data_IF_626302294028
#
_entry.id   IF_626302294028
#
_cell.length_a   1.000
_cell.length_b   1.000
_cell.length_c   1.000
_cell.angle_alpha   90.00
_cell.angle_beta   90.00
_cell.angle_gamma   90.00
#
_symmetry.space_group_name_H-M   'P 1'
#
loop_
_entity.id
_entity.type
_entity.pdbx_description
1 polymer ?
#
# COMPACT_ATOMS: atom_id res chain seq x y z
N UNK A 1 26.36 14.21 15.68
CA UNK A 1 28.08 15.16 14.98
C UNK A 1 28.33 14.88 13.63
N UNK A 2 27.11 15.18 12.64
CA UNK A 2 27.71 15.40 11.41
C UNK A 2 28.95 16.03 10.80
N UNK A 3 29.51 15.01 10.59
CA UNK A 3 30.36 15.89 9.78
C UNK A 3 30.33 16.44 8.48
N UNK A 4 30.02 17.72 8.36
CA UNK A 4 30.02 18.58 7.33
C UNK A 4 30.71 17.89 6.07
N UNK A 5 30.13 17.55 5.26
CA UNK A 5 30.52 16.55 4.06
C UNK A 5 31.07 17.79 2.93
N UNK A 6 31.91 18.50 3.38
CA UNK A 6 32.17 19.36 2.06
C UNK A 6 32.14 18.87 0.77
N UNK A 7 31.27 19.49 -0.04
CA UNK A 7 31.27 18.73 -1.37
C UNK A 7 32.32 19.40 -2.24
N UNK A 8 32.99 18.20 -2.71
CA UNK A 8 34.87 18.34 -3.17
C UNK A 8 34.34 19.45 -4.42
N UNK A 9 35.18 20.60 -4.13
CA UNK A 9 35.36 21.55 -5.35
C UNK A 9 35.61 21.40 -6.77
N UNK A 10 35.22 21.75 -7.41
CA UNK A 10 35.21 21.55 -9.28
C UNK A 10 36.57 20.86 -9.43
N UNK A 11 37.79 21.41 -8.94
CA UNK A 11 39.02 20.68 -9.55
C UNK A 11 39.14 19.07 -8.93
N UNK A 12 38.61 19.10 -8.36
CA UNK A 12 38.74 17.41 -7.31
C UNK A 12 37.66 16.85 -7.65
N UNK A 13 36.38 16.89 -8.31
CA UNK A 13 35.45 16.54 -9.38
C UNK A 13 35.52 16.00 -10.83
N UNK A 14 36.87 16.95 -11.12
CA UNK A 14 37.60 16.43 -12.27
C UNK A 14 38.47 15.66 -12.17
N UNK A 15 39.25 15.66 -11.26
CA UNK A 15 40.79 14.64 -11.25
C UNK A 15 39.88 13.33 -11.07
N UNK A 16 38.59 13.04 -10.25
CA UNK A 16 38.15 12.27 -9.54
C UNK A 16 37.68 11.62 -11.07
N UNK A 17 36.46 12.11 -11.93
CA UNK A 17 36.59 11.99 -13.29
C UNK A 17 37.27 11.23 -14.11
N UNK A 18 38.26 12.23 -14.30
CA UNK A 18 39.49 11.42 -15.22
C UNK A 18 40.02 10.52 -14.59
N UNK A 19 40.66 10.27 -13.44
CA UNK A 19 41.28 8.92 -13.00
C UNK A 19 40.27 7.51 -13.06
N UNK A 20 38.95 7.69 -12.98
CA UNK A 20 37.62 6.64 -13.06
C UNK A 20 37.55 6.40 -14.71
N UNK A 21 37.72 7.43 -15.66
CA UNK A 21 37.52 6.94 -17.15
C UNK A 21 39.14 6.38 -17.10
N UNK A 22 40.14 6.71 -16.58
CA UNK A 22 41.65 6.19 -16.84
C UNK A 22 41.75 4.90 -16.46
N UNK A 23 41.12 4.54 -15.62
CA UNK A 23 40.59 2.72 -14.75
C UNK A 23 39.84 2.28 -15.98
N UNK A 24 38.61 2.89 -16.08
CA UNK A 24 37.83 2.30 -17.05
C UNK A 24 38.57 1.65 -18.33
N UNK A 25 38.84 2.68 -19.46
CA UNK A 25 40.08 2.15 -20.48
C UNK A 25 40.87 1.15 -20.21
N UNK A 26 41.70 0.48 -19.07
CA UNK A 26 42.20 -0.49 -18.66
C UNK A 26 41.45 -1.70 -18.87
N UNK A 27 40.49 -2.10 -19.23
CA UNK A 27 39.79 -3.16 -19.43
C UNK A 27 38.98 -4.03 -18.36
N UNK A 28 38.40 -4.72 -17.98
CA UNK A 28 37.40 -5.23 -17.20
C UNK A 28 37.76 -6.99 -17.29
N UNK A 29 38.37 -8.02 -16.51
CA UNK A 29 38.50 -9.08 -16.71
C UNK A 29 37.43 -9.43 -15.56
N UNK A 30 36.84 -10.40 -15.75
CA UNK A 30 36.46 -11.49 -14.68
C UNK A 30 36.48 -11.85 -13.27
N UNK A 31 38.28 -12.16 -13.50
CA UNK A 31 39.24 -11.88 -12.10
C UNK A 31 39.00 -10.96 -11.17
N UNK A 32 38.94 -9.37 -11.74
CA UNK A 32 39.48 -7.83 -11.16
C UNK A 32 38.03 -7.63 -10.46
N UNK A 33 36.74 -7.96 -10.60
CA UNK A 33 35.65 -7.77 -9.99
C UNK A 33 35.80 -7.44 -8.95
N UNK A 34 36.38 -8.18 -8.78
CA UNK A 34 36.36 -8.58 -6.78
C UNK A 34 36.84 -7.46 -5.46
N UNK A 35 38.11 -6.84 -6.10
CA UNK A 35 39.07 -6.23 -4.93
C UNK A 35 39.16 -4.81 -5.01
N UNK A 36 38.32 -3.82 -5.97
CA UNK A 36 38.59 -2.23 -5.85
C UNK A 36 38.10 -1.70 -6.71
N UNK A 37 36.95 -1.68 -7.43
CA UNK A 37 36.22 -1.35 -8.20
C UNK A 37 34.98 -1.02 -8.06
N UNK A 38 33.93 -1.14 -6.83
CA UNK A 38 33.48 -0.40 -6.58
C UNK A 38 32.89 1.31 -6.18
N UNK A 39 34.74 1.57 -5.46
CA UNK A 39 34.82 2.95 -5.42
C UNK A 39 35.11 3.86 -6.56
N UNK A 40 35.58 3.08 -8.00
CA UNK A 40 35.64 3.90 -8.76
C UNK A 40 34.00 3.94 -9.53
N UNK A 41 33.09 3.13 -9.31
CA UNK A 41 31.57 3.40 -9.92
C UNK A 41 31.10 4.66 -8.87
N UNK A 42 30.93 3.91 -7.50
CA UNK A 42 30.77 5.09 -6.78
C UNK A 42 31.19 6.22 -7.39
N UNK A 43 32.76 6.83 -7.11
CA UNK A 43 32.61 7.96 -7.30
C UNK A 43 32.02 8.51 -8.47
N UNK A 44 32.17 7.52 -9.71
CA UNK A 44 31.64 8.13 -11.05
C UNK A 44 30.24 8.63 -10.86
N UNK A 45 29.65 7.70 -11.04
CA UNK A 45 27.83 7.80 -10.15
C UNK A 45 27.40 9.06 -9.00
N UNK A 46 28.48 9.54 -8.11
CA UNK A 46 28.82 10.33 -7.36
C UNK A 46 28.89 11.58 -8.49
N UNK A 47 30.01 11.43 -8.89
CA UNK A 47 29.78 12.83 -9.80
C UNK A 47 29.24 13.19 -10.48
N UNK A 48 28.40 12.18 -11.35
CA UNK A 48 27.14 12.06 -12.31
C UNK A 48 26.27 12.92 -11.10
N UNK A 49 25.71 12.73 -10.14
CA UNK A 49 25.17 12.84 -9.25
C UNK A 49 24.86 14.77 -8.78
N UNK A 50 26.24 15.04 -8.18
CA UNK A 50 26.56 16.33 -7.77
C UNK A 50 26.97 17.46 -8.22
N UNK A 51 27.57 16.44 -9.69
CA UNK A 51 28.34 17.94 -10.63
C UNK A 51 27.43 18.67 -11.47
N UNK A 52 27.55 20.29 -11.30
CA UNK A 52 26.61 21.34 -11.70
C UNK A 52 26.52 20.48 -13.27
N UNK A 53 24.86 21.12 -13.68
CA UNK A 53 25.05 20.93 -15.03
C UNK A 53 25.12 21.39 -16.46
N UNK A 54 25.64 21.18 -17.64
CA UNK A 54 26.47 21.59 -18.41
C UNK A 54 28.20 21.74 -17.92
N UNK A 55 28.55 21.44 -16.69
CA UNK A 55 29.63 21.23 -16.49
C UNK A 55 30.65 20.39 -16.86
N UNK A 56 32.15 21.05 -17.20
CA UNK A 56 33.25 20.20 -17.32
C UNK A 56 33.20 18.82 -16.97
N UNK A 57 33.35 18.40 -15.21
CA UNK A 57 33.11 17.48 -14.75
C UNK A 57 31.62 16.60 -15.29
N UNK A 58 30.47 17.17 -14.67
CA UNK A 58 29.62 16.45 -15.37
C UNK A 58 29.66 15.53 -16.51
N UNK A 59 29.95 16.62 -17.63
CA UNK A 59 30.41 16.28 -19.53
C UNK A 59 31.31 14.86 -19.11
N UNK A 60 32.14 14.99 -18.97
CA UNK A 60 33.38 14.34 -18.77
C UNK A 60 33.26 12.52 -17.41
N UNK A 61 31.95 13.27 -16.49
CA UNK A 61 31.10 11.91 -16.06
C UNK A 61 30.48 10.88 -16.49
N UNK A 62 29.61 11.78 -17.50
CA UNK A 62 28.78 11.44 -19.04
C UNK A 62 29.62 10.74 -19.78
N UNK A 63 30.58 10.85 -20.31
CA UNK A 63 31.15 10.69 -21.20
C UNK A 63 32.00 9.28 -21.03
N UNK A 64 32.57 8.68 -19.49
CA UNK A 64 32.86 7.80 -19.19
C UNK A 64 32.09 6.71 -18.13
N UNK A 65 30.30 7.21 -18.30
CA UNK A 65 29.60 6.35 -17.86
C UNK A 65 29.03 6.15 -19.18
N UNK A 66 29.03 6.13 -20.41
CA UNK A 66 28.55 5.49 -20.96
C UNK A 66 29.78 4.86 -22.12
N UNK A 67 30.76 4.82 -21.85
CA UNK A 67 31.90 4.01 -22.37
C UNK A 67 32.11 2.78 -21.35
N UNK A 68 31.87 3.53 -19.95
CA UNK A 68 31.62 2.30 -18.85
C UNK A 68 30.03 1.43 -19.06
N UNK A 69 29.03 1.87 -19.95
CA UNK A 69 27.72 1.60 -19.86
C UNK A 69 27.86 -0.09 -21.53
N UNK A 70 28.43 0.35 -22.33
CA UNK A 70 28.78 -0.46 -23.08
C UNK A 70 29.04 -2.19 -22.66
N UNK A 71 29.71 -1.52 -21.21
CA UNK A 71 29.94 -3.53 -20.82
C UNK A 71 28.52 -3.63 -19.67
N UNK A 72 27.72 -4.57 -19.68
CA UNK A 72 27.14 -5.04 -18.86
C UNK A 72 26.96 -4.96 -17.40
N UNK A 73 28.06 -5.61 -17.02
CA UNK A 73 28.37 -5.60 -15.29
C UNK A 73 28.69 -3.94 -15.09
N UNK A 74 29.60 -3.50 -15.55
CA UNK A 74 29.24 -1.78 -15.47
C UNK A 74 28.57 -0.98 -15.17
N UNK A 75 27.50 -1.19 -16.23
CA UNK A 75 26.13 -0.76 -16.24
C UNK A 75 25.75 -1.17 -14.90
N UNK A 76 25.18 -2.19 -14.26
CA UNK A 76 24.78 -2.85 -13.62
C UNK A 76 25.29 -2.18 -12.21
N UNK A 77 27.09 -1.99 -11.66
CA UNK A 77 27.12 -1.32 -10.73
C UNK A 77 27.40 0.40 -10.63
N UNK A 78 26.80 0.94 -12.14
CA UNK A 78 26.77 2.40 -12.00
C UNK A 78 25.10 2.35 -11.49
N UNK A 79 24.05 1.62 -11.84
CA UNK A 79 22.90 1.58 -11.54
C UNK A 79 22.37 1.09 -10.12
N UNK A 80 23.49 0.16 -9.59
CA UNK A 80 23.43 0.16 -8.12
C UNK A 80 23.21 1.52 -7.00
N UNK A 81 24.58 1.80 -7.60
CA UNK A 81 25.07 3.06 -7.05
C UNK A 81 23.88 4.03 -7.01
N UNK A 82 23.28 4.27 -7.86
CA UNK A 82 22.24 5.45 -7.72
C UNK A 82 21.17 5.31 -7.26
N UNK A 83 20.99 3.71 -7.39
CA UNK A 83 19.80 3.32 -5.96
C UNK A 83 20.04 3.54 -4.55
N UNK A 84 21.38 3.23 -4.35
CA UNK A 84 22.16 3.17 -2.76
C UNK A 84 22.29 4.67 -2.78
N UNK A 85 22.56 6.08 -3.48
CA UNK A 85 22.86 7.06 -3.31
C UNK A 85 21.50 8.01 -3.17
N UNK A 86 20.58 7.32 -3.71
CA UNK A 86 19.30 8.05 -3.06
C UNK A 86 18.29 7.29 -2.11
N UNK A 87 18.39 6.54 -1.84
CA UNK A 87 17.88 5.88 -0.88
C UNK A 87 18.96 5.49 0.72
N UNK A 88 20.27 6.03 0.62
CA UNK A 88 20.90 6.05 1.40
C UNK A 88 21.60 4.75 2.27
N UNK A 89 23.17 4.98 2.67
CA UNK A 89 23.45 3.52 3.03
C UNK A 89 22.62 3.08 4.04
N UNK A 90 22.73 1.44 3.50
CA UNK A 90 21.46 0.10 4.23
C UNK A 90 21.60 0.69 5.85
N UNK A 91 20.38 0.32 6.36
CA UNK A 91 19.70 0.66 7.57
C UNK A 91 18.55 1.49 7.62
N UNK A 92 18.42 2.20 6.77
CA UNK A 92 17.40 3.16 6.65
C UNK A 92 15.46 2.43 6.50
N UNK A 93 14.55 3.34 6.60
CA UNK A 93 13.65 2.29 6.45
C UNK A 93 13.12 2.62 4.74
N UNK A 94 12.44 1.82 4.20
CA UNK A 94 11.78 1.30 2.99
C UNK A 94 11.77 2.16 1.72
N UNK A 95 11.86 2.32 0.98
CA UNK A 95 12.11 3.20 -0.16
C UNK A 95 10.63 4.19 -0.40
N UNK A 96 9.71 3.37 0.30
CA UNK A 96 8.41 3.86 0.25
C UNK A 96 7.93 5.04 1.06
N UNK A 97 9.01 4.81 2.12
CA UNK A 97 8.97 5.93 3.21
C UNK A 97 9.54 7.36 2.55
N UNK A 98 11.06 7.23 2.37
CA UNK A 98 11.61 8.36 1.80
C UNK A 98 11.02 9.68 0.81
N UNK A 99 11.50 10.76 1.25
CA UNK A 99 10.86 11.32 -0.05
C UNK A 99 11.79 11.53 -1.03
N UNK A 100 11.17 11.67 -2.36
CA UNK A 100 12.01 10.84 -3.87
C UNK A 100 12.47 12.56 -3.75
N UNK A 101 13.66 12.41 -3.99
CA UNK A 101 14.53 13.12 -4.35
C UNK A 101 14.61 13.78 -6.06
N UNK A 102 14.51 14.61 -6.96
CA UNK A 102 14.39 15.38 -7.94
C UNK A 102 16.02 14.30 -8.73
N UNK A 103 15.98 12.95 -9.53
CA UNK A 103 17.04 12.68 -10.11
C UNK A 103 17.77 14.16 -11.40
N UNK A 104 19.30 14.40 -11.25
CA UNK A 104 20.03 15.40 -12.14
C UNK A 104 19.88 14.79 -13.74
N UNK A 105 19.49 16.10 -14.32
CA UNK A 105 19.53 15.86 -16.10
C UNK A 105 19.99 14.94 -16.45
N UNK A 106 21.78 15.08 -16.25
CA UNK A 106 22.45 14.00 -16.44
C UNK A 106 22.24 12.47 -16.07
N UNK A 107 21.89 12.60 -14.85
CA UNK A 107 21.35 11.20 -14.69
C UNK A 107 20.20 10.63 -15.23
N UNK A 108 19.38 10.79 -15.32
CA UNK A 108 18.26 11.30 -16.67
C UNK A 108 18.45 11.19 -17.28
N UNK A 109 19.31 12.09 -18.20
CA UNK A 109 19.77 11.76 -19.90
C UNK A 109 20.28 10.33 -19.88
N UNK A 110 21.25 9.88 -18.97
CA UNK A 110 22.39 8.65 -19.24
C UNK A 110 21.17 7.50 -18.96
N UNK A 111 20.15 7.49 -18.52
CA UNK A 111 19.54 6.31 -18.26
C UNK A 111 18.75 6.45 -19.47
N UNK A 112 18.21 7.13 -19.92
CA UNK A 112 17.40 7.16 -21.17
C UNK A 112 18.11 7.66 -22.74
N UNK A 113 19.60 7.04 -22.12
CA UNK A 113 20.35 7.37 -23.56
C UNK A 113 19.82 5.77 -24.80
N UNK A 114 19.33 5.85 -25.73
CA UNK A 114 19.33 4.14 -25.98
C UNK A 114 20.35 3.39 -25.95
N UNK A 115 20.32 2.28 -26.27
CA UNK A 115 21.34 1.02 -26.60
C UNK A 115 21.30 1.25 -27.82
N UNK A 116 22.01 -0.04 -28.44
CA UNK A 116 21.89 -0.47 -29.66
C UNK A 116 21.17 -0.63 -30.48
N UNK A 117 20.15 -1.03 -30.02
CA UNK A 117 19.20 -0.97 -29.72
C UNK A 117 18.24 0.31 -29.60
N UNK A 118 16.85 0.86 -30.50
CA UNK A 118 15.99 1.98 -29.90
C UNK A 118 15.52 2.30 -28.20
N UNK A 119 15.66 0.64 -27.47
CA UNK A 119 15.42 0.90 -26.02
C UNK A 119 16.18 2.11 -25.29
N UNK A 120 15.39 2.45 -24.43
CA UNK A 120 16.59 3.20 -23.57
C UNK A 120 16.93 2.36 -23.07
N UNK A 121 18.17 2.46 -22.74
CA UNK A 121 19.52 1.60 -21.94
C UNK A 121 18.81 0.90 -20.58
N UNK A 122 18.08 1.61 -19.90
CA UNK A 122 17.50 1.17 -18.72
C UNK A 122 16.43 0.00 -18.97
N UNK A 123 16.02 0.12 -19.80
CA UNK A 123 15.09 -0.95 -20.40
C UNK A 123 15.67 -1.85 -20.93
N UNK A 124 16.17 -1.87 -21.53
CA UNK A 124 17.36 -3.22 -21.98
C UNK A 124 18.21 -3.60 -20.46
N UNK A 125 18.91 -2.90 -20.07
CA UNK A 125 19.07 -3.37 -19.07
C UNK A 125 18.01 -4.79 -18.41
N UNK A 126 17.07 -4.05 -17.61
CA UNK A 126 16.18 -4.81 -17.24
C UNK A 126 15.70 -6.27 -17.41
N UNK A 127 15.43 -6.13 -19.35
CA UNK A 127 15.03 -6.86 -19.94
C UNK A 127 16.04 -8.23 -20.15
N UNK A 128 17.58 -7.49 -20.09
CA UNK A 128 18.14 -8.76 -19.97
C UNK A 128 18.25 -9.78 -18.38
N UNK A 129 18.59 -10.92 -18.79
CA UNK A 129 18.43 -12.28 -17.71
C UNK A 129 19.08 -11.73 -16.52
N UNK A 130 18.43 -11.57 -15.14
CA UNK A 130 19.33 -11.31 -13.99
C UNK A 130 20.38 -12.25 -13.82
N UNK A 131 21.68 -12.22 -13.98
CA UNK A 131 22.99 -12.69 -14.42
C UNK A 131 22.58 -12.95 -12.26
N UNK A 132 22.85 -14.16 -11.91
CA UNK A 132 23.23 -14.86 -10.95
C UNK A 132 24.83 -14.52 -10.58
N UNK A 133 25.28 -12.99 -10.54
CA UNK A 133 26.26 -12.23 -10.21
C UNK A 133 26.42 -12.17 -8.64
N UNK A 134 27.65 -12.84 -8.00
CA UNK A 134 28.17 -12.97 -6.38
C UNK A 134 28.31 -11.20 -6.48
N UNK A 135 28.11 -10.75 -5.16
CA UNK A 135 28.29 -9.56 -5.10
C UNK A 135 27.10 -8.59 -3.45
N UNK A 136 27.81 -7.96 -2.44
CA UNK A 136 27.27 -7.41 -1.32
C UNK A 136 25.90 -6.47 -1.61
N UNK A 137 25.61 -5.90 -2.95
CA UNK A 137 24.51 -4.93 -3.15
C UNK A 137 23.88 -5.52 -4.76
N UNK A 138 23.05 -6.50 -4.04
CA UNK A 138 22.50 -7.56 -5.01
C UNK A 138 20.66 -6.43 -5.23
N UNK A 139 21.06 -4.91 -5.91
CA UNK A 139 19.95 -4.43 -6.02
C UNK A 139 19.24 -5.17 -7.10
N UNK A 140 18.30 -5.67 -7.27
CA UNK A 140 17.40 -6.18 -7.53
C UNK A 140 16.99 -5.49 -8.50
N UNK A 141 16.79 -6.12 -10.02
CA UNK A 141 16.32 -5.90 -10.90
C UNK A 141 14.55 -4.70 -10.66
N UNK A 142 13.63 -5.29 -9.44
CA UNK A 142 13.00 -4.58 -8.47
C UNK A 142 13.28 -3.59 -7.75
N UNK A 143 14.21 -3.64 -7.09
CA UNK A 143 14.63 -2.51 -6.26
C UNK A 143 15.19 -1.03 -7.17
N UNK A 144 15.98 -1.30 -8.40
CA UNK A 144 15.78 -0.59 -9.22
C UNK A 144 14.67 0.43 -10.13
N UNK A 145 13.64 -0.78 -10.48
CA UNK A 145 12.17 -0.38 -10.92
C UNK A 145 11.71 0.36 -9.73
N UNK A 146 11.55 0.21 -8.68
CA UNK A 146 11.13 0.80 -7.92
C UNK A 146 11.80 2.21 -7.18
N UNK A 147 12.60 2.10 -7.34
CA UNK A 147 13.88 3.44 -7.70
C UNK A 147 13.31 4.34 -8.58
N UNK A 148 13.14 3.70 -9.60
CA UNK A 148 12.95 4.87 -11.27
C UNK A 148 11.35 5.29 -10.89
N UNK A 149 10.23 4.52 -10.29
CA UNK A 149 9.00 5.20 -10.22
C UNK A 149 9.19 5.97 -9.22
N UNK A 150 9.77 5.72 -7.91
CA UNK A 150 10.15 6.90 -6.78
C UNK A 150 10.57 8.35 -7.53
N UNK A 151 11.55 8.31 -8.53
CA UNK A 151 12.30 9.15 -8.70
C UNK A 151 11.30 10.08 -9.48
N UNK A 152 10.81 9.17 -10.90
CA UNK A 152 9.64 10.04 -11.87
C UNK A 152 8.57 10.89 -10.96
N UNK A 153 8.06 10.24 -9.27
CA UNK A 153 7.29 11.21 -8.90
C UNK A 153 7.93 12.60 -8.42
N UNK A 154 8.90 12.53 -8.23
CA UNK A 154 9.51 13.90 -8.19
C UNK A 154 9.53 14.31 -8.94
N UNK A 155 9.62 14.22 -9.99
CA UNK A 155 9.76 15.36 -11.33
C UNK A 155 8.92 16.56 -10.87
N UNK A 156 9.23 17.70 -11.09
CA UNK A 156 8.03 18.62 -11.14
C UNK A 156 7.09 18.44 -12.00
N UNK A 157 6.32 18.75 -11.39
CA UNK A 157 4.85 18.86 -12.41
C UNK A 157 4.76 19.95 -12.75
N UNK A 158 5.26 20.58 -13.61
CA UNK A 158 5.27 21.84 -13.93
C UNK A 158 4.62 21.86 -15.36
N UNK A 159 4.65 20.91 -16.19
CA UNK A 159 3.99 20.15 -17.33
C UNK A 159 2.50 20.05 -17.72
N UNK A 160 1.43 20.83 -16.96
CA UNK A 160 0.33 20.10 -16.95
C UNK A 160 0.13 19.10 -17.90
N UNK A 161 0.51 19.27 -19.44
CA UNK A 161 -0.23 18.44 -20.70
C UNK A 161 1.16 17.29 -20.91
N UNK A 162 2.13 17.29 -20.55
CA UNK A 162 3.44 16.45 -20.78
C UNK A 162 3.69 15.34 -19.47
N UNK A 163 4.61 14.71 -19.48
CA UNK A 163 5.71 13.91 -18.92
C UNK A 163 6.91 14.40 -18.74
N UNK A 164 7.77 14.43 -17.55
CA UNK A 164 8.78 14.26 -17.45
C UNK A 164 9.46 13.24 -18.40
N UNK A 165 10.70 13.00 -18.83
CA UNK A 165 11.59 11.90 -19.44
C UNK A 165 10.94 10.51 -18.99
N UNK A 166 11.57 10.60 -17.29
CA UNK A 166 10.92 9.20 -16.55
C UNK A 166 9.32 8.88 -16.93
N UNK A 167 8.89 10.12 -16.58
CA UNK A 167 7.43 9.54 -16.64
C UNK A 167 7.11 9.31 -17.59
N UNK A 168 7.64 9.92 -18.65
CA UNK A 168 7.05 9.46 -20.32
C UNK A 168 7.62 7.78 -20.61
N UNK A 169 8.70 7.48 -20.04
CA UNK A 169 9.10 6.09 -20.25
C UNK A 169 8.00 5.03 -19.56
N UNK A 170 7.46 5.63 -18.00
CA UNK A 170 7.07 4.91 -17.48
C UNK A 170 5.78 4.82 -17.91
N UNK A 171 5.13 5.85 -18.38
CA UNK A 171 3.69 5.84 -19.25
C UNK A 171 4.02 4.89 -20.59
N UNK A 172 4.69 4.39 -21.32
CA UNK A 172 5.05 3.74 -22.13
C UNK A 172 5.39 2.46 -22.10
N UNK A 173 6.38 2.18 -21.01
CA UNK A 173 7.12 0.64 -21.19
C UNK A 173 5.92 -0.99 -20.28
N UNK A 174 5.81 -1.42 -21.30
CA UNK A 174 5.70 -2.87 -20.76
C UNK A 174 6.62 -3.64 -20.17
N UNK A 175 7.93 -3.34 -19.56
CA UNK A 175 8.66 -4.37 -19.00
C UNK A 175 7.97 -4.59 -17.53
N UNK A 176 8.36 -5.92 -16.96
CA UNK A 176 7.21 -6.39 -15.93
C UNK A 176 7.61 -5.61 -14.70
N UNK A 177 9.27 -5.50 -14.49
CA UNK A 177 9.60 -5.12 -13.06
C UNK A 177 9.40 -3.42 -12.75
N UNK A 178 8.76 -2.52 -14.10
CA UNK A 178 8.80 -1.55 -14.17
C UNK A 178 7.07 -1.21 -13.43
N UNK A 179 6.37 -1.68 -14.52
CA UNK A 179 4.93 -2.19 -14.34
C UNK A 179 4.98 -2.50 -12.60
N UNK A 180 5.43 -3.58 -12.09
CA UNK A 180 5.02 -4.18 -10.82
C UNK A 180 5.79 -3.02 -9.92
N UNK A 181 6.71 -2.58 -10.21
CA UNK A 181 7.03 -1.33 -9.30
C UNK A 181 5.86 -0.02 -9.67
N UNK A 182 5.08 0.15 -10.64
CA UNK A 182 3.65 1.15 -10.61
C UNK A 182 2.85 0.13 -9.77
N UNK A 183 2.50 -0.85 -9.97
CA UNK A 183 1.18 -1.37 -9.27
C UNK A 183 2.02 -1.15 -7.78
N UNK A 184 2.98 -1.56 -7.43
CA UNK A 184 3.49 -1.17 -5.95
C UNK A 184 3.44 0.01 -5.76
N UNK A 185 3.68 0.97 -6.33
CA UNK A 185 3.50 2.09 -5.95
C UNK A 185 1.88 2.78 -5.82
N UNK A 186 1.57 2.58 -6.99
CA UNK A 186 -0.07 2.92 -6.35
C UNK A 186 -0.71 1.87 -5.37
N UNK A 187 -0.17 0.32 -5.30
CA UNK A 187 -0.98 -0.06 -3.78
C UNK A 187 -0.37 1.30 -2.40
N UNK A 188 0.34 1.40 -2.59
CA UNK A 188 1.16 2.25 -1.13
C UNK A 188 0.30 4.11 -1.34
N UNK A 189 0.13 4.31 -2.78
CA UNK A 189 -1.04 5.57 -2.65
C UNK A 189 -2.52 5.41 -2.32
N UNK A 190 -2.74 4.42 -2.50
CA UNK A 190 -4.52 3.70 -2.61
C UNK A 190 -3.96 3.72 -0.77
N UNK A 191 -2.83 3.10 -0.16
CA UNK A 191 -3.16 2.95 1.49
C UNK A 191 -3.22 3.84 2.50
N UNK A 192 -2.06 4.32 1.78
CA UNK A 192 -1.64 5.89 2.58
C UNK A 192 -2.90 6.86 2.62
N UNK A 193 -3.59 7.35 1.20
CA UNK A 193 -4.44 8.20 1.03
C UNK A 193 -5.89 7.54 1.60
N UNK A 194 -6.37 6.10 2.07
CA UNK A 194 -7.33 6.02 3.15
C UNK A 194 -6.87 6.12 4.56
N UNK A 195 -5.44 5.49 4.69
CA UNK A 195 -4.98 5.76 6.34
C UNK A 195 -4.72 7.45 6.47
N UNK A 196 -4.86 8.55 5.83
CA UNK A 196 -5.06 10.01 5.94
C UNK A 196 -6.68 10.02 6.12
N UNK A 197 -7.41 9.96 5.33
CA UNK A 197 -8.84 9.92 5.07
C UNK A 197 -9.17 9.83 6.63
N UNK A 198 -8.70 8.49 6.94
CA UNK A 198 -9.55 8.04 8.58
C UNK A 198 -9.07 8.23 9.98
N UNK A 199 -7.00 9.13 9.69
CA UNK A 199 -6.86 9.27 10.73
C UNK A 199 -6.48 10.81 10.72
N UNK A 200 -6.22 11.95 11.07
CA UNK A 200 -6.23 13.49 11.50
C UNK A 200 -4.95 13.33 12.06
N UNK A 201 -3.52 12.68 12.19
CA UNK A 201 -2.37 12.55 12.47
C UNK A 201 -1.57 13.19 11.39
N UNK A 202 -1.39 14.91 12.05
CA UNK A 202 -0.98 15.77 11.15
C UNK A 202 0.92 15.51 11.62
N UNK A 203 1.28 14.51 12.50
CA UNK A 203 2.74 14.55 12.82
C UNK A 203 3.61 13.50 11.50
N UNK A 204 2.78 12.99 10.42
CA UNK A 204 3.24 11.89 9.68
C UNK A 204 3.61 12.86 8.37
N UNK A 205 4.79 13.26 8.31
CA UNK A 205 5.08 13.54 6.82
C UNK A 205 4.48 13.11 5.54
N UNK A 206 4.22 13.48 4.62
CA UNK A 206 3.24 13.63 3.61
C UNK A 206 4.14 12.53 2.92
N UNK A 207 3.99 11.40 2.51
CA UNK A 207 4.05 10.65 2.08
C UNK A 207 4.12 10.70 0.46
N UNK A 208 5.03 10.33 -0.03
CA UNK A 208 5.23 10.64 -1.74
C UNK A 208 4.60 10.17 -2.85
N UNK A 209 3.53 8.94 -2.42
CA UNK A 209 2.63 8.83 -3.50
C UNK A 209 1.31 8.70 -3.28
N UNK A 210 0.58 9.72 -3.57
CA UNK A 210 -0.96 10.49 -3.50
C UNK A 210 -1.48 10.70 -4.89
N UNK A 211 -2.56 9.64 -5.10
CA UNK A 211 -3.74 9.27 -6.34
C UNK A 211 -3.99 10.76 -6.85
N UNK A 212 -4.19 11.69 -5.97
CA UNK A 212 -5.17 12.82 -6.40
C UNK A 212 -4.23 13.96 -5.14
N UNK A 213 -4.50 15.08 -5.97
CA UNK A 213 -4.35 16.84 -5.18
C UNK A 213 -5.81 17.15 -5.35
N UNK A 214 -6.46 17.34 -4.42
CA UNK A 214 -7.82 17.36 -4.11
C UNK A 214 -8.65 16.46 -5.62
N UNK A 215 -8.72 17.06 -6.33
CA UNK A 215 -9.93 16.24 -7.53
C UNK A 215 -8.77 16.25 -9.11
N UNK A 216 -7.27 16.99 -8.57
CA UNK A 216 -6.42 16.76 -10.00
C UNK A 216 -6.01 15.21 -9.57
N UNK A 217 -5.69 15.01 -11.00
CA UNK A 217 -4.33 13.50 -10.76
C UNK A 217 -3.25 13.88 -10.61
N UNK A 218 -2.37 13.08 -10.06
CA UNK A 218 -0.96 13.47 -9.89
C UNK A 218 -0.43 12.77 -10.99
N UNK A 219 1.11 12.76 -10.86
CA UNK A 219 2.17 12.38 -12.09
C UNK A 219 1.26 11.38 -11.94
N UNK A 220 1.75 10.13 -10.56
CA UNK A 220 1.94 8.72 -10.67
C UNK A 220 0.32 8.61 -10.85
N UNK A 221 -1.20 9.40 -10.63
CA UNK A 221 -2.43 8.83 -11.29
C UNK A 221 -1.99 8.79 -13.39
N UNK A 222 -1.65 9.89 -14.09
CA UNK A 222 -1.09 10.62 -14.88
C UNK A 222 -0.38 9.17 -15.76
N UNK A 223 0.98 9.04 -15.32
CA UNK A 223 1.50 7.95 -15.58
C UNK A 223 0.59 6.55 -15.63
N UNK A 224 0.02 6.02 -14.73
CA UNK A 224 -0.76 4.92 -14.42
C UNK A 224 -1.83 4.88 -15.69
N UNK A 225 -2.85 6.33 -15.81
CA UNK A 225 -3.54 6.24 -16.73
C UNK A 225 -2.93 6.04 -18.11
N UNK A 226 -2.17 6.74 -18.42
CA UNK A 226 -1.44 6.54 -19.75
C UNK A 226 -0.72 5.29 -19.87
N UNK A 227 -0.41 4.48 -19.35
CA UNK A 227 0.62 3.09 -19.38
C UNK A 227 -0.64 2.22 -19.95
N UNK A 228 -0.76 1.31 -21.32
CA UNK A 228 -1.51 0.74 -21.76
C UNK A 228 -1.52 -0.52 -21.44
N UNK A 229 -0.22 -0.84 -20.50
CA UNK A 229 -0.16 -2.64 -20.07
C UNK A 229 -0.71 -2.23 -18.64
N UNK A 230 -1.54 -2.16 -18.33
CA UNK A 230 -1.90 -1.88 -17.09
C UNK A 230 -3.43 -1.60 -17.09
N UNK A 231 -4.01 -2.36 -16.26
CA UNK A 231 -3.32 -3.53 -15.51
C UNK A 231 -3.95 -4.94 -15.93
N UNK A 232 -2.02 -5.20 -15.60
CA UNK A 232 -1.60 -6.51 -15.92
C UNK A 232 -2.02 -7.98 -15.25
N UNK A 233 -3.09 -8.71 -15.92
CA UNK A 233 -3.92 -9.80 -14.86
C UNK A 233 -3.09 -11.23 -15.00
N UNK A 234 -2.08 -11.74 -14.14
CA UNK A 234 -2.02 -13.29 -13.73
C UNK A 234 -2.65 -14.07 -14.65
N UNK A 235 -2.87 -15.01 -15.58
CA UNK A 235 -3.97 -16.21 -15.36
C UNK A 235 -4.17 -16.59 -14.01
N UNK A 236 -5.99 -16.96 -14.12
CA UNK A 236 -6.42 -17.10 -12.76
C UNK A 236 -5.92 -18.61 -12.44
N UNK A 237 -5.53 -18.62 -11.39
CA UNK A 237 -5.00 -19.79 -10.36
C UNK A 237 -5.81 -20.71 -10.84
N UNK A 238 -5.59 -22.22 -10.77
CA UNK A 238 -6.29 -23.74 -10.78
C UNK A 238 -7.02 -23.70 -9.91
N UNK A 239 -6.47 -23.77 -8.60
CA UNK A 239 -7.21 -23.92 -7.26
C UNK A 239 -7.53 -22.53 -6.92
N UNK A 240 -8.02 -22.72 -5.64
CA UNK A 240 -8.70 -21.22 -4.94
C UNK A 240 -7.78 -20.38 -4.42
N UNK A 241 -8.25 -18.86 -5.18
CA UNK A 241 -7.36 -17.61 -4.93
C UNK A 241 -6.94 -17.56 -3.92
N UNK A 242 -5.70 -16.78 -3.95
CA UNK A 242 -5.21 -16.78 -2.35
C UNK A 242 -6.22 -15.77 -1.92
N UNK A 243 -6.54 -16.25 -0.67
CA UNK A 243 -7.44 -15.08 -0.09
C UNK A 243 -6.78 -13.66 0.28
N UNK A 244 -6.22 -12.44 -0.53
CA UNK A 244 -5.67 -11.76 0.08
C UNK A 244 -6.42 -10.72 0.72
N UNK A 245 -6.01 -10.07 1.52
CA UNK A 245 -7.12 -8.96 2.55
C UNK A 245 -6.91 -7.64 1.54
N UNK A 246 -6.35 -7.48 0.90
CA UNK A 246 -6.13 -6.30 -0.28
C UNK A 246 -6.03 -6.42 -1.30
N UNK A 247 -6.79 -5.87 -2.59
CA UNK A 247 -6.45 -6.09 -4.10
C UNK A 247 -6.64 -4.77 -4.62
N UNK A 248 -5.61 -4.10 -4.88
CA UNK A 248 -5.61 -2.80 -5.65
C UNK A 248 -5.77 -2.54 -6.13
N UNK A 249 -5.68 -3.85 -7.23
CA UNK A 249 -5.66 -3.88 -8.73
C UNK A 249 -7.10 -3.74 -9.11
N UNK A 250 -8.44 -4.20 -8.23
CA UNK A 250 -9.74 -3.28 -8.66
C UNK A 250 -9.78 -2.15 -8.83
N UNK A 251 -9.27 -1.27 -7.85
CA UNK A 251 -8.82 0.33 -7.79
C UNK A 251 -8.41 0.69 -9.32
N UNK A 252 -6.98 0.08 -9.74
CA UNK A 252 -6.88 0.73 -10.99
C UNK A 252 -7.28 -0.15 -11.78
N UNK A 253 -7.90 -1.16 -12.01
CA UNK A 253 -9.10 -1.46 -13.20
C UNK A 253 -10.07 -0.26 -12.92
N UNK A 254 -10.70 -0.20 -11.90
CA UNK A 254 -11.63 1.52 -12.00
C UNK A 254 -10.77 2.62 -12.75
N UNK A 255 -9.95 2.79 -12.31
CA UNK A 255 -9.62 4.20 -12.19
C UNK A 255 -9.36 4.05 -13.87
N UNK A 256 -8.94 2.70 -14.83
CA UNK A 256 -8.56 2.97 -15.85
C UNK A 256 -9.72 2.82 -17.05
N UNK A 257 -10.97 2.64 -16.53
CA UNK A 257 -12.29 3.18 -16.97
C UNK A 257 -12.98 1.46 -17.40
N UNK A 258 -12.09 0.41 -17.30
CA UNK A 258 -12.21 -1.18 -16.91
C UNK A 258 -12.91 -2.15 -15.89
N UNK A 259 -14.38 -1.50 -15.64
CA UNK A 259 -15.10 -2.38 -14.49
C UNK A 259 -15.54 -3.57 -14.90
N UNK A 260 -15.00 -3.91 -16.41
CA UNK A 260 -15.35 -5.86 -16.72
C UNK A 260 -14.30 -6.28 -15.97
N UNK A 261 -13.38 -5.60 -15.39
CA UNK A 261 -11.91 -6.55 -14.86
C UNK A 261 -12.43 -6.65 -13.34
N UNK A 262 -13.61 -6.50 -13.25
CA UNK A 262 -13.84 -6.57 -11.00
C UNK A 262 -13.74 -7.96 -11.14
N UNK A 263 -14.41 -9.11 -11.95
CA UNK A 263 -14.68 -10.10 -11.60
C UNK A 263 -13.81 -10.68 -11.91
N UNK A 264 -12.66 -11.19 -13.41
CA UNK A 264 -11.55 -11.17 -12.90
C UNK A 264 -10.74 -11.18 -11.66
N UNK A 265 -10.55 -10.18 -11.60
CA UNK A 265 -9.38 -10.22 -10.39
C UNK A 265 -10.32 -10.72 -8.99
N UNK A 266 -11.60 -10.58 -8.90
CA UNK A 266 -12.54 -11.13 -8.07
C UNK A 266 -12.11 -12.81 -8.05
N UNK A 267 -11.67 -13.40 -8.97
CA UNK A 267 -11.23 -15.09 -9.22
C UNK A 267 -10.33 -14.91 -9.08
N UNK A 268 -9.52 -14.36 -9.38
CA UNK A 268 -7.81 -14.31 -9.39
C UNK A 268 -7.24 -13.80 -7.61
N UNK A 269 -7.94 -13.32 -7.26
CA UNK A 269 -7.01 -12.66 -5.76
C UNK A 269 -8.74 -12.70 -4.79
N UNK A 270 -9.58 -12.95 -4.53
CA UNK A 270 -10.33 -13.37 -3.88
C UNK A 270 -11.63 -12.15 -3.52
N UNK A 271 -12.47 -12.62 -3.41
CA UNK A 271 -13.86 -11.43 -2.83
C UNK A 271 -13.40 -10.25 -1.74
N UNK A 272 -13.09 -11.38 -0.52
CA UNK A 272 -12.97 -10.30 0.57
C UNK A 272 -11.86 -9.32 0.25
N UNK A 273 -10.59 -9.31 -0.14
CA UNK A 273 -9.80 -8.59 -0.76
C UNK A 273 -10.62 -7.33 -1.67
N UNK A 274 -10.68 -7.73 -3.02
CA UNK A 274 -11.68 -6.95 -3.58
C UNK A 274 -12.63 -5.95 -2.88
N UNK A 275 -13.64 -6.42 -1.98
CA UNK A 275 -14.68 -5.77 -0.73
C UNK A 275 -13.88 -4.48 -0.63
N UNK A 276 -12.86 -5.03 0.48
CA UNK A 276 -12.10 -4.10 1.18
C UNK A 276 -11.01 -3.03 0.85
N UNK A 277 -10.47 -3.45 -0.49
CA UNK A 277 -10.15 -2.36 -1.59
C UNK A 277 -11.09 -1.36 -2.28
N UNK A 278 -12.36 -2.16 -2.38
CA UNK A 278 -13.34 -0.90 -3.47
C UNK A 278 -13.86 -0.12 -2.19
N UNK A 279 -14.19 -0.75 -0.63
CA UNK A 279 -14.18 -0.03 0.12
C UNK A 279 -13.12 1.31 0.81
N UNK A 280 -11.64 0.43 0.58
CA UNK A 280 -10.63 1.82 0.77
C UNK A 280 -10.83 3.21 -0.34
N UNK A 281 -11.17 2.14 -1.81
CA UNK A 281 -11.52 3.02 -2.90
C UNK A 281 -12.76 4.46 -2.54
N UNK A 282 -13.42 4.43 -1.65
CA UNK A 282 -14.47 5.15 -1.22
C UNK A 282 -14.15 6.41 -0.37
N UNK A 283 -12.91 6.05 0.61
CA UNK A 283 -12.09 7.34 1.48
C UNK A 283 -11.08 8.10 0.90
N UNK A 284 -10.52 7.54 -0.19
CA UNK A 284 -8.92 7.84 -0.72
C UNK A 284 -9.34 9.23 -0.99
N UNK A 285 -9.83 10.18 -1.25
CA UNK A 285 -10.31 11.87 -1.95
C UNK A 285 -10.39 11.40 -3.01
N UNK A 286 -10.81 10.63 -3.87
CA UNK A 286 -10.91 10.36 -5.32
C UNK A 286 -12.06 11.43 -6.17
N UNK A 287 -11.97 11.62 -7.16
CA UNK A 287 -12.74 12.87 -8.19
C UNK A 287 -13.84 11.72 -8.22
N UNK A 288 -15.40 12.11 -7.65
CA UNK A 288 -16.91 11.82 -7.44
C UNK A 288 -17.04 10.48 -8.99
N UNK A 289 -16.47 10.58 -9.86
CA UNK A 289 -16.89 10.11 -10.94
C UNK A 289 -16.03 8.43 -10.71
N UNK A 290 -14.50 8.69 -10.13
CA UNK A 290 -13.69 7.11 -9.56
C UNK A 290 -15.20 6.50 -7.86
N UNK A 291 -15.31 7.44 -7.33
CA UNK A 291 -16.30 7.02 -6.01
C UNK A 291 -17.33 6.30 -6.15
N UNK A 292 -17.86 6.77 -7.61
CA UNK A 292 -19.50 6.17 -8.20
C UNK A 292 -18.90 5.07 -8.78
N UNK A 293 -18.23 5.27 -9.65
CA UNK A 293 -17.10 3.63 -9.93
C UNK A 293 -17.11 2.41 -8.83
N UNK A 294 -16.44 2.53 -7.64
CA UNK A 294 -16.42 2.22 -6.84
C UNK A 294 -18.00 1.66 -6.25
N UNK A 295 -18.77 2.40 -6.19
CA UNK A 295 -19.96 2.10 -5.54
C UNK A 295 -20.97 1.09 -6.36
N UNK A 296 -20.59 1.16 -7.69
CA UNK A 296 -21.45 0.68 -8.53
C UNK A 296 -20.56 -1.06 -8.40
N UNK A 297 -19.39 -0.94 -8.81
CA UNK A 297 -19.07 -2.40 -8.73
C UNK A 297 -19.30 -2.83 -6.94
N UNK A 298 -19.20 -1.79 -5.87
CA UNK A 298 -19.86 -2.91 -4.98
C UNK A 298 -21.15 -3.69 -5.47
N UNK A 299 -22.20 -3.17 -5.79
CA UNK A 299 -23.47 -3.26 -6.27
C UNK A 299 -23.76 -4.24 -7.17
N UNK A 300 -22.81 -4.60 -7.81
CA UNK A 300 -22.46 -5.59 -9.36
C UNK A 300 -21.06 -6.81 -8.41
N UNK A 301 -21.51 -7.05 -7.59
CA UNK A 301 -20.34 -8.35 -7.06
C UNK A 301 -21.51 -9.38 -7.64
N UNK A 302 -20.39 -10.43 -8.14
CA UNK A 302 -21.12 -11.74 -8.81
C UNK A 302 -20.87 -12.88 -7.71
N UNK A 303 -19.58 -12.53 -6.57
CA UNK A 303 -19.15 -13.82 -5.77
C UNK A 303 -20.11 -13.67 -4.42
N UNK A 304 -20.80 -14.81 -3.80
CA UNK A 304 -21.47 -14.51 -2.75
C UNK A 304 -20.81 -14.60 -1.38
N UNK A 305 -19.22 -14.79 -0.87
CA UNK A 305 -18.68 -14.46 -0.03
C UNK A 305 -18.51 -12.94 -0.24
N UNK A 306 -18.24 -12.30 -1.39
CA UNK A 306 -17.96 -10.75 -1.56
C UNK A 306 -19.22 -10.12 -0.96
N UNK A 307 -20.63 -10.35 -1.39
CA UNK A 307 -21.94 -9.92 -1.04
C UNK A 307 -21.90 -9.78 0.83
N UNK A 308 -21.48 -11.34 0.96
CA UNK A 308 -21.61 -11.34 2.46
C UNK A 308 -20.45 -10.17 3.32
N UNK A 309 -19.62 -9.78 2.96
CA UNK A 309 -18.49 -9.02 3.35
C UNK A 309 -19.24 -7.71 3.12
N UNK A 310 -19.77 -6.96 2.20
CA UNK A 310 -20.90 -5.70 2.20
C UNK A 310 -21.45 -6.02 3.30
N UNK A 311 -22.14 -7.40 3.05
CA UNK A 311 -23.56 -7.00 4.42
C UNK A 311 -22.93 -6.99 5.83
N UNK A 312 -21.95 -8.13 6.14
CA UNK A 312 -21.13 -7.76 7.44
C UNK A 312 -20.52 -6.13 7.98
N UNK A 313 -19.88 -5.72 6.94
CA UNK A 313 -19.38 -4.40 7.16
C UNK A 313 -20.84 -3.54 7.17
N UNK A 314 -21.72 -3.58 6.50
CA UNK A 314 -23.11 -3.10 6.55
C UNK A 314 -23.40 -2.94 8.66
N UNK A 315 -23.48 -4.29 8.98
CA UNK A 315 -24.28 -4.55 10.17
C UNK A 315 -23.17 -3.98 11.26
N UNK A 316 -21.94 -3.60 10.94
CA UNK A 316 -20.94 -2.53 11.60
C UNK A 316 -20.72 -0.95 11.50
N UNK A 317 -22.22 -1.11 10.74
CA UNK A 317 -22.50 0.38 11.03
C UNK A 317 -22.02 1.09 9.57
N UNK A 318 -21.16 1.16 8.72
CA UNK A 318 -20.58 1.20 7.26
C UNK A 318 -21.69 1.69 6.69
N UNK A 319 -22.08 3.22 6.00
CA UNK A 319 -23.02 3.53 5.08
C UNK A 319 -23.46 3.27 4.04
N UNK A 320 -21.79 3.01 3.16
CA UNK A 320 -21.62 3.21 2.18
C UNK A 320 -21.80 1.27 1.72
N UNK A 321 -21.39 0.39 2.93
CA UNK A 321 -21.63 -1.31 2.77
C UNK A 321 -23.15 -1.09 2.76
N UNK A 322 -23.89 0.00 3.42
CA UNK A 322 -25.61 -0.56 3.83
C UNK A 322 -26.57 -0.27 2.64
N UNK A 323 -25.60 1.50 1.81
CA UNK A 323 -26.82 1.53 0.73
C UNK A 323 -26.24 0.47 -0.19
N UNK A 324 -24.78 -0.28 -0.49
CA UNK A 324 -24.34 -1.02 -1.53
C UNK A 324 -25.56 -2.33 -1.73
N UNK A 325 -25.42 -2.93 -0.08
CA UNK A 325 -26.30 -4.09 -0.14
C UNK A 325 -27.67 -3.90 0.12
N UNK A 326 -28.22 -2.76 0.24
CA UNK A 326 -29.95 -2.21 0.25
C UNK A 326 -30.50 -2.47 -1.20
N UNK A 327 -29.65 -1.70 -2.43
CA UNK A 327 -29.64 -1.39 -3.69
C UNK A 327 -29.47 -2.39 -4.31
N UNK A 328 -28.57 -3.35 -4.16
CA UNK A 328 -28.24 -4.64 -4.57
C UNK A 328 -29.07 -6.02 -3.84
N UNK A 329 -30.01 -5.07 -3.29
CA UNK A 329 -31.03 -6.49 -2.47
C UNK A 329 -29.88 -7.83 -1.97
N UNK A 330 -28.64 -7.71 -1.65
CA UNK A 330 -28.28 -8.60 -0.75
C UNK A 330 -28.44 -9.32 0.67
N UNK A 331 -28.49 -10.72 0.44
CA UNK A 331 -28.45 -10.89 1.47
C UNK A 331 -27.18 -11.88 2.45
N UNK A 332 -26.81 -11.88 3.22
CA UNK A 332 -26.21 -12.66 3.93
C UNK A 332 -26.28 -14.36 3.90
N UNK A 333 -25.01 -14.83 3.04
CA UNK A 333 -25.44 -16.95 2.50
C UNK A 333 -25.61 -17.52 3.70
N UNK A 334 -26.39 -18.39 3.66
CA UNK A 334 -26.82 -19.35 4.94
C UNK A 334 -27.79 -18.79 5.99
N UNK A 335 -28.30 -17.51 5.71
CA UNK A 335 -29.45 -17.04 6.87
C UNK A 335 -30.66 -17.91 6.80
N UNK A 336 -31.19 -18.22 8.28
CA UNK A 336 -32.56 -18.94 7.72
C UNK A 336 -33.64 -17.17 8.23
N UNK A 337 -34.82 -17.61 8.27
CA UNK A 337 -36.09 -16.87 8.24
C UNK A 337 -35.71 -15.75 9.19
N UNK A 338 -35.61 -16.70 10.68
CA UNK A 338 -35.20 -15.19 11.84
C UNK A 338 -34.10 -14.35 11.74
N UNK A 339 -32.73 -15.08 11.36
CA UNK A 339 -31.57 -14.39 11.04
C UNK A 339 -31.78 -13.41 9.67
N UNK A 340 -32.70 -13.61 8.30
CA UNK A 340 -33.04 -12.97 7.23
C UNK A 340 -34.25 -11.40 8.01
N UNK A 341 -35.10 -11.65 8.69
CA UNK A 341 -35.75 -10.71 9.40
C UNK A 341 -34.69 -10.31 10.28
N UNK A 342 -34.37 -10.58 11.13
CA UNK A 342 -33.47 -9.70 11.88
C UNK A 342 -32.24 -8.92 11.10
N UNK A 343 -31.49 -9.26 9.84
CA UNK A 343 -30.91 -8.66 9.27
C UNK A 343 -31.45 -7.44 8.35
N UNK A 344 -32.83 -7.32 7.94
CA UNK A 344 -33.43 -6.26 7.53
C UNK A 344 -33.84 -5.32 9.04
N UNK A 345 -34.39 -5.71 9.92
CA UNK A 345 -34.72 -4.52 10.46
C UNK A 345 -33.08 -4.10 11.29
N UNK A 346 -31.64 -4.68 11.61
CA UNK A 346 -31.05 -4.21 11.82
C UNK A 346 -30.65 -3.47 10.35
N UNK A 347 -31.03 -3.34 9.53
CA UNK A 347 -30.25 -2.99 8.47
C UNK A 347 -31.29 -1.36 8.32
N UNK A 348 -32.16 -1.22 8.85
CA UNK A 348 -33.72 -0.41 8.50
C UNK A 348 -34.63 -0.42 7.43
N UNK A 349 -34.00 -1.87 6.75
CA UNK A 349 -35.22 -1.80 5.75
C UNK A 349 -36.49 -2.28 6.05
N UNK A 350 -37.14 -1.08 6.96
CA UNK A 350 -38.86 -2.15 6.97
C UNK A 350 -39.55 -1.92 6.93
N UNK A 351 -39.80 -2.09 5.34
CA UNK A 351 -41.15 -2.71 4.15
C UNK A 351 -40.47 -3.72 4.24
N UNK A 352 -39.73 -4.44 3.88
CA UNK A 352 -39.06 -6.05 4.00
C UNK A 352 -39.26 -6.69 5.13
N UNK A 353 -38.69 -5.71 6.09
CA UNK A 353 -38.95 -6.40 7.28
C UNK A 353 -40.66 -6.75 7.88
N UNK A 354 -41.15 -5.64 7.95
CA UNK A 354 -42.69 -5.48 8.12
C UNK A 354 -43.08 -6.79 7.04
N UNK A 355 -42.83 -7.07 5.99
CA UNK A 355 -43.56 -8.05 5.01
C UNK A 355 -42.87 -9.51 5.35
N UNK A 356 -41.86 -9.27 5.64
CA UNK A 356 -40.95 -11.13 6.47
C UNK A 356 -41.47 -11.84 7.70
N UNK A 357 -41.73 -10.64 8.70
CA UNK A 357 -41.83 -10.56 10.04
C UNK A 357 -43.02 -9.61 10.74
N UNK A 358 -44.56 -9.83 9.82
CA UNK A 358 -45.38 -8.96 10.61
C UNK A 358 -46.26 -8.81 11.87
N UNK A 359 -45.53 -10.03 12.60
CA UNK A 359 -45.78 -10.10 13.77
C UNK A 359 -44.95 -9.94 15.03
N UNK A 360 -43.45 -9.44 14.49
CA UNK A 360 -42.25 -9.54 15.11
C UNK A 360 -41.86 -11.19 15.25
N UNK A 361 -42.46 -11.81 15.47
CA UNK A 361 -42.50 -13.21 15.52
C UNK A 361 -40.49 -13.81 15.28
N UNK A 362 -40.21 -13.26 14.36
CA UNK A 362 -39.20 -13.96 14.09
C UNK A 362 -37.72 -13.37 14.94
N UNK A 363 -38.20 -12.09 14.67
CA UNK A 363 -37.17 -11.25 15.27
C UNK A 363 -36.87 -11.39 17.01
N UNK A 364 -37.92 -11.78 17.66
CA UNK A 364 -38.19 -11.95 18.74
C UNK A 364 -37.68 -13.15 19.33
N UNK A 365 -37.45 -14.39 18.15
CA UNK A 365 -37.27 -15.61 17.94
C UNK A 365 -35.68 -15.49 17.98
N UNK A 366 -35.00 -14.68 17.32
CA UNK A 366 -33.84 -14.22 16.66
C UNK A 366 -32.97 -13.97 18.24
N UNK A 367 -33.72 -13.01 18.85
CA UNK A 367 -33.36 -12.41 20.14
C UNK A 367 -33.23 -13.15 21.52
N UNK A 368 -34.38 -14.21 21.41
CA UNK A 368 -34.38 -14.86 22.69
C UNK A 368 -33.37 -16.47 22.68
N UNK A 369 -33.29 -16.63 21.32
CA UNK A 369 -32.31 -18.21 21.46
C UNK A 369 -31.29 -17.64 21.84
N UNK A 370 -30.27 -17.51 22.89
CA UNK A 370 -29.54 -17.33 23.34
C UNK A 370 -28.84 -19.05 23.92
N UNK A 371 -27.16 -19.12 23.36
CA UNK A 371 -26.57 -20.12 23.48
C UNK A 371 -25.76 -21.35 22.43
N UNK A 372 -26.21 -21.56 21.43
CA UNK A 372 -25.93 -23.10 20.88
C UNK A 372 -24.90 -22.50 19.68
N UNK A 373 -24.93 -21.78 18.58
CA UNK A 373 -24.36 -21.59 17.52
C UNK A 373 -24.10 -20.50 17.32
N UNK A 374 -22.88 -20.17 17.61
CA UNK A 374 -21.81 -18.93 17.26
C UNK A 374 -21.63 -19.37 15.78
N UNK A 375 -22.55 -18.53 14.79
CA UNK A 375 -22.56 -17.98 13.77
C UNK A 375 -22.04 -17.49 13.70
N UNK A 376 -21.07 -16.48 12.03
CA UNK A 376 -20.40 -15.59 11.99
C UNK A 376 -21.38 -14.36 11.77
N UNK A 377 -22.73 -14.39 11.76
CA UNK A 377 -23.61 -13.36 11.71
C UNK A 377 -24.62 -12.72 13.25
N UNK A 378 -24.34 -13.90 13.87
CA UNK A 378 -24.92 -13.70 15.11
C UNK A 378 -24.22 -12.32 15.91
N UNK A 379 -23.09 -12.26 16.18
CA UNK A 379 -22.87 -11.08 17.02
C UNK A 379 -23.03 -9.58 16.20
N UNK A 380 -22.67 -9.42 15.09
CA UNK A 380 -22.79 -8.31 13.84
C UNK A 380 -24.56 -8.21 13.72
N UNK A 381 -25.30 -8.67 13.78
CA UNK A 381 -26.88 -9.01 13.85
C UNK A 381 -27.49 -8.72 14.86
N UNK A 382 -26.89 -9.04 16.60
CA UNK A 382 -27.52 -8.38 17.36
C UNK A 382 -27.05 -7.04 17.78
N UNK A 383 -25.78 -6.54 17.23
CA UNK A 383 -25.07 -5.25 17.27
C UNK A 383 -26.23 -4.14 16.87
N UNK A 384 -26.41 -4.84 15.34
CA UNK A 384 -26.93 -3.73 14.36
C UNK A 384 -28.81 -3.66 14.94
N UNK A 385 -29.44 -4.73 15.30
CA UNK A 385 -30.60 -4.77 15.47
C UNK A 385 -30.91 -4.00 16.85
N UNK A 386 -30.14 -3.69 18.05
CA UNK A 386 -29.94 -3.07 19.15
C UNK A 386 -29.59 -1.34 18.34
N UNK A 387 -28.86 -0.89 17.52
CA UNK A 387 -28.61 -0.02 17.27
C UNK A 387 -29.87 0.54 16.54
N UNK A 388 -30.64 0.01 15.77
CA UNK A 388 -31.53 0.13 14.60
C UNK A 388 -32.80 0.49 15.66
N UNK A 389 -33.04 -0.67 16.44
CA UNK A 389 -34.56 -0.52 17.35
C UNK A 389 -34.40 0.69 18.47
N UNK A 390 -32.82 1.36 18.82
CA UNK A 390 -32.37 3.15 19.32
C UNK A 390 -32.58 4.11 18.28
N UNK A 391 -32.29 3.87 16.98
CA UNK A 391 -32.16 4.86 16.32
C UNK A 391 -33.77 5.17 15.41
N UNK A 392 -34.57 4.25 15.05
CA UNK A 392 -35.67 4.23 14.89
C UNK A 392 -36.98 4.72 16.20
N UNK A 393 -36.64 4.03 17.31
CA UNK A 393 -37.74 4.28 18.47
C UNK A 393 -38.56 3.45 18.30
N UNK A 394 -38.41 2.09 17.41
CA UNK A 394 -38.75 1.07 17.59
C UNK A 394 -38.66 0.20 19.11
N UNK A 395 -39.24 -0.88 19.25
CA UNK A 395 -39.23 -1.41 20.90
C UNK A 395 -38.06 -2.59 20.71
N UNK A 396 -37.15 -2.35 21.41
CA UNK A 396 -36.04 -2.84 21.95
C UNK A 396 -36.59 -4.75 21.84
N UNK A 397 -36.54 -5.47 20.37
CA UNK A 397 -36.76 -6.70 20.56
C UNK A 397 -36.35 -7.86 21.49
N UNK A 398 -34.87 -7.17 21.97
CA UNK A 398 -34.26 -8.18 22.99
C UNK A 398 -34.99 -8.20 24.48
N UNK A 399 -34.97 -9.84 25.14
CA UNK A 399 -35.39 -9.29 26.26
C UNK A 399 -34.78 -8.91 27.50
N UNK A 400 -35.55 -8.15 28.13
CA UNK A 400 -35.10 -6.91 29.12
C UNK A 400 -33.61 -8.23 29.57
N UNK A 401 -32.84 -6.96 30.10
CA UNK A 401 -31.64 -8.20 30.64
C UNK A 401 -32.35 -8.23 31.75
N UNK A 402 -32.13 -9.57 32.43
CA UNK A 402 -32.17 -10.15 33.45
C UNK A 402 -31.65 -9.82 34.60
N UNK A 403 -31.75 -8.64 35.28
CA UNK A 403 -30.89 -8.02 36.67
C UNK A 403 -32.05 -8.65 37.56
N UNK A 404 -32.46 -9.88 37.41
CA UNK A 404 -32.16 -11.07 39.26
C UNK A 404 -31.05 -10.42 39.78
N UNK A 405 -30.52 -9.46 39.59
CA UNK A 405 -29.60 -9.45 40.96
C UNK A 405 -29.99 -10.19 41.84
N UNK A 406 -29.46 -11.14 42.04
CA UNK A 406 -29.55 -12.31 43.44
C UNK A 406 -29.05 -10.80 43.75
N UNK A 407 -29.82 -10.91 45.24
CA UNK A 407 -29.52 -10.75 46.44
C UNK A 407 -28.37 -10.98 46.83
N UNK A 408 -27.41 -10.32 46.46
CA UNK A 408 -25.58 -10.38 47.20
C UNK A 408 -26.48 -10.19 48.66
N UNK A 409 -26.65 -11.85 49.39
CA UNK A 409 -26.72 -11.85 50.56
C UNK A 409 -25.87 -10.52 51.12
N UNK A 410 -26.17 -9.88 52.22
CA UNK A 410 -25.12 -9.10 52.79
C UNK A 410 -24.72 -9.85 54.26
N UNK A 411 -23.87 -10.84 53.79
CA UNK A 411 -23.82 -11.77 55.38
C UNK A 411 -21.89 -11.24 54.96
N UNK A 412 -21.30 -10.57 55.60
CA UNK A 412 -22.07 -9.72 57.00
C UNK A 412 -20.99 -8.44 57.55
N UNK A 413 -21.36 -8.09 58.59
CA UNK A 413 -20.64 -6.88 59.19
C UNK A 413 -19.15 -7.47 59.95
N UNK A 414 -18.37 -6.18 59.60
CA UNK A 414 -17.41 -6.23 60.24
C UNK A 414 -16.25 -6.60 60.52
N UNK A 415 -15.00 -6.02 59.72
CA UNK A 415 -14.11 -6.53 59.60
C UNK A 415 -13.03 -5.20 58.68
N UNK A 416 -12.97 -4.46 59.90
CA UNK A 416 -12.18 -3.18 59.87
C UNK A 416 -10.60 -3.60 59.60
N UNK A 417 -10.37 -2.82 57.96
CA UNK A 417 -8.79 -2.34 57.96
C UNK A 417 -8.56 -0.97 58.30
N UNK A 418 -7.44 -0.56 59.31
CA UNK A 418 -7.00 0.41 59.50
C UNK A 418 -6.33 1.65 58.61
N UNK A 419 -7.28 2.41 58.71
CA UNK A 419 -6.33 4.14 58.47
C UNK A 419 -5.40 4.17 59.07
N UNK A 420 -3.96 3.78 58.59
CA UNK A 420 -2.82 4.93 59.68
C UNK A 420 -2.99 6.00 58.87
N UNK A 421 -2.35 7.52 59.26
CA UNK A 421 -2.24 8.79 58.59
C UNK A 421 -0.91 9.03 59.05
N UNK A 422 0.62 8.98 58.36
CA UNK A 422 1.94 9.85 58.74
C UNK A 422 2.72 9.22 57.81
N UNK A 423 3.82 9.69 56.86
CA UNK A 423 4.44 10.71 56.75
C UNK A 423 5.21 11.05 55.77
N UNK A 424 5.15 12.32 55.81
CA UNK A 424 6.14 12.83 55.21
C UNK A 424 7.59 12.20 54.10
N UNK A 425 7.73 12.59 53.39
CA UNK A 425 9.44 11.73 52.84
C UNK A 425 9.62 12.24 51.43
N UNK A 426 10.30 12.96 50.76
CA UNK A 426 10.52 13.31 49.26
C UNK A 426 11.53 11.98 48.88
N UNK A 427 11.50 11.88 47.63
CA UNK A 427 13.12 11.17 46.59
C UNK A 427 12.65 11.42 45.73
N UNK A 428 13.46 12.01 44.82
CA UNK A 428 14.07 12.28 43.66
C UNK A 428 14.54 11.11 42.51
N UNK A 429 13.86 11.06 41.32
CA UNK A 429 15.05 10.43 40.58
C UNK A 429 14.94 9.05 39.77
N UNK A 430 14.40 9.40 38.46
CA UNK A 430 13.71 7.50 38.03
C UNK A 430 13.43 7.89 36.79
N UNK A 431 14.00 8.23 35.25
CA UNK A 431 13.55 8.41 34.32
C UNK A 431 14.09 6.73 33.81
N UNK A 432 12.53 5.79 33.28
CA UNK A 432 12.56 5.22 32.97
C UNK A 432 12.18 5.09 30.97
N UNK A 433 13.59 5.16 30.57
CA UNK A 433 13.80 4.02 29.00
C UNK A 433 12.80 3.27 28.72
N UNK A 434 11.92 2.91 28.51
CA UNK A 434 11.13 1.93 27.86
C UNK A 434 11.07 1.46 27.03
N UNK A 435 12.39 1.00 26.17
CA UNK A 435 12.56 0.25 25.24
C UNK A 435 12.61 -1.19 25.48
N UNK A 436 11.64 -1.75 24.49
CA UNK A 436 11.23 -3.14 24.21
C UNK A 436 10.54 -3.69 23.37
N UNK A 437 11.43 -3.94 22.06
CA UNK A 437 10.83 -4.70 21.03
C UNK A 437 10.11 -6.40 21.38
N UNK A 438 8.77 -6.35 21.18
CA UNK A 438 8.53 -7.60 21.09
C UNK A 438 8.41 -8.00 19.62
N UNK A 439 9.01 -8.48 18.43
CA UNK A 439 8.86 -9.09 17.20
C UNK A 439 8.10 -10.79 17.95
N UNK A 440 7.23 -10.79 17.41
CA UNK A 440 6.52 -12.07 17.89
C UNK A 440 6.27 -12.90 16.43
N UNK A 441 7.16 -13.76 15.88
CA UNK A 441 6.95 -14.81 15.06
C UNK A 441 6.11 -15.72 15.27
N UNK A 442 4.95 -15.81 14.75
CA UNK A 442 4.35 -16.41 14.43
C UNK A 442 4.22 -17.78 13.59
N UNK A 443 5.21 -19.04 13.50
CA UNK A 443 4.98 -20.09 12.97
C UNK A 443 3.80 -20.75 12.83
N UNK A 444 3.31 -20.97 11.56
CA UNK A 444 1.80 -21.16 11.68
C UNK A 444 2.63 -22.90 11.30
N UNK A 445 1.16 -23.74 12.38
CA UNK A 445 1.09 -24.87 12.20
C UNK A 445 0.14 -25.06 11.04
N UNK A 446 0.98 -25.93 10.36
CA UNK A 446 0.18 -26.41 9.24
C UNK A 446 -1.44 -27.60 10.00
N UNK A 447 -2.47 -27.25 9.10
CA UNK A 447 -3.81 -28.18 9.59
C UNK A 447 -3.33 -29.15 7.92
N UNK A 448 -3.40 -30.45 8.03
CA UNK A 448 -3.51 -30.98 7.34
C UNK A 448 -4.85 -31.89 7.45
N UNK A 449 -5.87 -31.40 6.14
CA UNK A 449 -7.18 -32.20 6.39
C UNK A 449 -6.66 -33.33 5.29
#
# INVERSE_FOLDING_TARGET
>A
MDADRQDPGPLAAWVQARRVRHRLARGFTEDSALSSRPRAFRALARTLWTAPEGSRASSIALRAAREAAANPFALRELLAVFCTATVGETGKPPLASLAPLPTPSPVTAFLLDPAEDPAPRIVAFLDAPEPALPGPVNASHQELACWLVHTAMAEEDTHPTGFGPLSDLLARTGQPDLLDALRSAFSSAVHDGHHFATHSDATRSPRPYRLWRHTSPTLLTRVLLANPHLPSLPPPPDEEPPWRTKVPEVLLALLKGRPDLVGPITRIWGPHGVVASLREGLSIGAPPEFTRECRQALRHLDHPVGRDDVCRSALYGDAEMLAAAVEAGYLPSGLDEAQKAAFFFATEQWERYDDADPDGSLLTAFCVVKRHRRTKWRDPLDQGVRTAAYNSGRPDPHPAPSYTRTPHSRRGPAGSWPTSPSDVGGHDGGGYDGGGGHSGGYSGGGFSF
#
